data_IF_061471270867
#
_entry.id   IF_061471270867
#
_cell.length_a   1.000
_cell.length_b   1.000
_cell.length_c   1.000
_cell.angle_alpha   90.00
_cell.angle_beta   90.00
_cell.angle_gamma   90.00
#
_symmetry.space_group_name_H-M   'P 1'
#
loop_
_entity.id
_entity.type
_entity.pdbx_description
1 polymer ?
#
# COMPACT_ATOMS: atom_id res chain seq x y z
N UNK A 1 5.95 -18.62 -17.54
CA UNK A 1 5.49 -17.46 -18.10
C UNK A 1 4.40 -16.45 -18.09
N UNK A 2 3.18 -17.06 -17.23
CA UNK A 2 1.98 -16.92 -17.08
C UNK A 2 1.68 -15.93 -15.64
N UNK A 3 2.17 -16.55 -14.80
CA UNK A 3 2.65 -15.78 -13.88
C UNK A 3 3.27 -14.09 -13.53
N UNK A 4 4.40 -14.38 -14.37
CA UNK A 4 5.30 -12.88 -14.48
C UNK A 4 4.25 -12.05 -15.78
N UNK A 5 3.60 -12.72 -16.66
CA UNK A 5 2.63 -11.40 -17.22
C UNK A 5 1.27 -11.24 -16.30
N UNK A 6 0.99 -11.70 -15.63
CA UNK A 6 -0.46 -11.00 -14.81
C UNK A 6 0.41 -10.26 -13.86
N UNK A 7 1.33 -10.49 -13.43
CA UNK A 7 2.09 -9.45 -12.43
C UNK A 7 2.54 -8.55 -13.16
N UNK A 8 3.00 -8.09 -14.41
CA UNK A 8 3.26 -6.92 -15.01
C UNK A 8 1.75 -6.26 -15.61
N UNK A 9 0.83 -7.21 -15.82
CA UNK A 9 -0.57 -6.53 -16.12
C UNK A 9 -0.67 -5.97 -14.79
N UNK A 10 -1.07 -6.89 -13.36
CA UNK A 10 -1.81 -5.81 -12.63
C UNK A 10 -0.31 -4.28 -11.66
N UNK A 11 1.04 -4.64 -12.64
CA UNK A 11 1.61 -3.19 -12.34
C UNK A 11 1.42 -2.08 -12.97
N UNK A 12 0.93 -2.86 -14.15
CA UNK A 12 -0.04 -1.24 -15.19
C UNK A 12 -1.10 -0.98 -14.58
N UNK A 13 -1.63 -1.76 -14.03
CA UNK A 13 -3.31 -1.32 -14.10
C UNK A 13 -3.68 -0.40 -12.51
N UNK A 14 -2.30 -0.85 -11.89
CA UNK A 14 -1.97 -0.18 -10.42
C UNK A 14 -1.59 1.40 -10.89
N UNK A 15 -0.33 1.37 -11.24
CA UNK A 15 0.20 2.63 -11.95
C UNK A 15 -0.49 3.63 -12.23
N UNK A 16 -1.48 2.94 -13.41
CA UNK A 16 -2.53 4.21 -14.27
C UNK A 16 -3.59 4.58 -13.52
N UNK A 17 -3.97 3.83 -12.22
CA UNK A 17 -4.67 3.80 -11.83
C UNK A 17 -4.67 5.25 -10.19
N UNK A 18 -3.36 4.89 -9.84
CA UNK A 18 -2.34 5.79 -8.64
C UNK A 18 -1.92 6.74 -9.36
N UNK A 19 -2.08 7.02 -11.02
CA UNK A 19 -1.35 8.09 -11.54
C UNK A 19 -2.89 9.02 -11.64
N UNK A 20 -3.97 8.30 -12.16
CA UNK A 20 -5.64 8.62 -12.32
C UNK A 20 -5.45 9.72 -10.86
N UNK A 21 -5.36 8.88 -9.38
CA UNK A 21 -6.12 9.13 -8.57
C UNK A 21 -4.76 10.54 -7.79
N UNK A 22 -3.69 10.00 -8.14
CA UNK A 22 -3.00 10.95 -7.75
C UNK A 22 -3.03 12.45 -8.14
N UNK A 23 -3.30 12.79 -9.33
CA UNK A 23 -3.91 13.83 -10.51
C UNK A 23 -5.02 14.79 -9.58
N UNK A 24 -5.76 13.57 -9.21
CA UNK A 24 -7.10 13.96 -8.53
C UNK A 24 -7.14 14.80 -7.15
N UNK A 25 -5.86 14.08 -6.55
CA UNK A 25 -5.95 14.25 -5.34
C UNK A 25 -5.05 15.40 -4.90
N UNK A 26 -4.24 15.42 -5.50
CA UNK A 26 -3.16 16.64 -5.89
C UNK A 26 -3.55 17.94 -6.17
N UNK A 27 -4.59 17.74 -7.41
CA UNK A 27 -5.58 19.07 -7.57
C UNK A 27 -6.72 19.22 -6.41
N UNK A 28 -7.23 18.57 -5.76
CA UNK A 28 -8.19 18.62 -4.22
C UNK A 28 -7.25 19.36 -3.15
N UNK A 29 -5.96 18.48 -2.87
CA UNK A 29 -5.69 19.41 -1.72
C UNK A 29 -4.03 19.17 -1.68
N UNK A 30 -3.21 19.71 -2.73
CA UNK A 30 -1.71 19.95 -3.17
C UNK A 30 -0.96 18.56 -2.66
N UNK A 31 0.36 19.13 -2.34
CA UNK A 31 1.17 18.10 -2.27
C UNK A 31 1.14 17.41 -1.16
N UNK A 32 0.26 18.16 0.43
CA UNK A 32 -0.57 17.43 1.24
C UNK A 32 -0.61 16.17 1.69
N UNK A 33 -1.98 16.71 1.07
CA UNK A 33 -3.19 15.07 0.50
C UNK A 33 -2.77 14.12 -0.16
N UNK A 34 -1.79 14.17 -1.10
CA UNK A 34 -0.93 13.62 -1.94
C UNK A 34 0.08 12.94 -1.34
N UNK A 35 0.76 13.49 -0.61
CA UNK A 35 1.57 12.69 0.62
C UNK A 35 0.72 11.68 1.70
N UNK A 36 -0.21 12.20 2.21
CA UNK A 36 -1.07 11.25 2.90
C UNK A 36 -1.55 10.36 2.01
N UNK A 37 -2.27 10.56 0.85
CA UNK A 37 -2.55 8.94 0.28
C UNK A 37 -1.37 7.91 0.11
N UNK A 38 -0.39 8.42 -0.36
CA UNK A 38 1.03 7.65 -0.47
C UNK A 38 1.26 6.83 0.77
N UNK A 39 0.84 7.44 1.50
CA UNK A 39 1.46 7.14 3.28
C UNK A 39 0.25 6.04 3.88
N UNK A 40 -0.96 6.14 3.10
CA UNK A 40 -1.96 5.58 3.71
C UNK A 40 -1.98 3.70 3.71
N UNK A 41 -1.17 3.13 2.66
CA UNK A 41 -1.10 1.48 2.42
C UNK A 41 0.45 1.53 3.72
N UNK A 42 1.41 2.05 3.82
CA UNK A 42 2.14 1.61 4.89
C UNK A 42 1.66 2.33 6.41
N UNK A 43 0.85 3.05 6.61
CA UNK A 43 0.83 3.26 7.82
C UNK A 43 -0.71 2.31 8.33
N UNK A 44 -1.36 1.86 7.15
CA UNK A 44 -2.11 0.41 7.20
C UNK A 44 -1.65 -0.53 7.76
N UNK A 45 -0.73 -1.43 7.14
CA UNK A 45 0.50 -2.07 7.50
C UNK A 45 1.14 -2.10 8.85
N UNK A 46 1.31 -1.31 9.04
CA UNK A 46 2.21 -0.38 10.40
C UNK A 46 0.80 -0.65 11.16
N UNK A 47 -0.54 -0.30 11.25
CA UNK A 47 -1.54 -0.49 12.21
C UNK A 47 -1.77 -2.12 12.44
N UNK A 48 -1.40 -2.71 10.91
CA UNK A 48 -1.96 -4.39 11.28
C UNK A 48 -1.13 -4.97 12.08
N UNK A 49 0.81 -4.70 12.29
CA UNK A 49 1.68 -5.22 12.86
C UNK A 49 1.49 -4.95 14.16
N UNK A 50 0.61 -3.70 14.09
CA UNK A 50 1.05 -3.41 15.77
C UNK A 50 -0.50 -4.36 16.46
N UNK A 51 -1.51 -4.67 15.71
CA UNK A 51 -2.37 -5.53 16.09
C UNK A 51 -1.87 -6.62 16.28
N UNK A 52 -0.66 -7.11 15.80
CA UNK A 52 -0.69 -8.76 15.51
C UNK A 52 0.52 -8.88 17.12
N UNK A 53 -0.52 -9.47 18.02
CA UNK A 53 0.21 -9.74 19.27
C UNK A 53 1.36 -10.31 18.85
N UNK A 54 3.01 -10.42 19.89
CA UNK A 54 3.57 -10.89 19.87
C UNK A 54 3.48 -12.33 20.26
N UNK A 55 3.49 -13.51 19.38
CA UNK A 55 2.87 -14.82 20.02
C UNK A 55 4.54 -14.60 20.49
N UNK A 56 4.21 -14.95 21.73
CA UNK A 56 5.61 -15.48 23.06
C UNK A 56 6.11 -16.95 22.45
N UNK A 57 7.37 -17.01 22.07
CA UNK A 57 8.53 -17.68 21.36
C UNK A 57 8.38 -18.61 22.78
N UNK A 58 8.13 -18.82 24.00
CA UNK A 58 8.74 -19.22 25.20
C UNK A 58 7.15 -20.62 25.85
N UNK A 59 6.90 -21.60 24.57
CA UNK A 59 6.33 -22.77 24.81
C UNK A 59 6.32 -23.78 23.81
N UNK A 60 8.15 -24.07 24.49
CA UNK A 60 9.00 -25.64 23.53
C UNK A 60 9.96 -25.47 24.07
N UNK A 61 10.27 -26.04 25.68
CA UNK A 61 11.59 -26.39 26.34
C UNK A 61 11.94 -27.87 25.33
#
# INVERSE_FOLDING_TARGET
>A
ARLNSAFIALFFVGGAAGSQLGSVVYHAGGWTALTVLGAALPLAALLYWATERPRNPEAGR
#
